data_IF_218134398983
#
_entry.id   IF_218134398983
#
_cell.length_a   1.000
_cell.length_b   1.000
_cell.length_c   1.000
_cell.angle_alpha   90.00
_cell.angle_beta   90.00
_cell.angle_gamma   90.00
#
_symmetry.space_group_name_H-M   'P 1'
#
loop_
_entity.id
_entity.type
_entity.pdbx_description
1 polymer ?
#
# COMPACT_ATOMS: atom_id res chain seq x y z
N UNK A 1 30.67 4.64 3.96
CA UNK A 1 30.21 3.14 4.06
C UNK A 1 28.24 3.59 3.76
N UNK A 2 28.33 2.69 2.78
CA UNK A 2 26.73 2.45 2.37
C UNK A 2 26.21 1.43 3.09
N UNK A 3 24.99 1.54 3.86
CA UNK A 3 24.68 0.46 4.76
C UNK A 3 23.81 -0.47 3.52
N UNK A 4 23.87 -1.39 3.44
CA UNK A 4 23.35 -2.48 2.68
C UNK A 4 21.85 -3.44 3.39
N UNK A 5 21.34 -2.37 4.26
CA UNK A 5 20.13 -2.87 4.61
C UNK A 5 18.97 -2.30 3.84
N UNK A 6 18.39 -3.09 3.13
CA UNK A 6 17.11 -2.66 2.83
C UNK A 6 16.21 -2.21 3.44
N UNK A 7 15.18 -1.41 2.92
CA UNK A 7 14.38 -0.75 3.96
C UNK A 7 12.61 -0.80 4.02
N UNK A 8 12.06 -1.06 4.91
CA UNK A 8 10.41 -1.27 4.79
C UNK A 8 10.28 0.03 4.66
N UNK A 9 8.85 -0.06 3.70
CA UNK A 9 8.00 1.50 3.52
C UNK A 9 6.75 1.41 3.77
N UNK A 10 6.51 2.23 4.43
CA UNK A 10 5.21 2.54 4.93
C UNK A 10 4.44 3.36 4.07
N UNK A 11 3.26 3.73 3.31
CA UNK A 11 2.36 4.17 2.67
C UNK A 11 0.82 4.30 2.78
N UNK A 12 0.20 5.48 3.10
CA UNK A 12 -0.65 6.08 3.41
C UNK A 12 -1.57 6.24 1.57
N UNK A 13 -2.94 5.30 2.15
CA UNK A 13 -3.83 6.38 0.31
C UNK A 13 -2.74 5.95 -0.85
N UNK A 14 -2.68 7.08 -1.78
CA UNK A 14 -1.57 7.09 -2.57
C UNK A 14 -0.18 6.63 -2.59
N UNK A 15 0.41 7.17 -1.80
CA UNK A 15 1.58 7.02 -0.81
C UNK A 15 1.39 5.39 -0.42
N UNK A 16 0.95 4.62 -0.37
CA UNK A 16 0.70 3.06 -0.84
C UNK A 16 0.74 2.72 -2.11
N UNK A 17 0.17 3.33 -3.12
CA UNK A 17 0.81 2.98 -4.67
C UNK A 17 2.14 3.43 -4.82
N UNK A 18 2.66 4.65 -4.71
CA UNK A 18 4.39 4.94 -4.81
C UNK A 18 4.94 4.00 -4.05
N UNK A 19 4.55 3.25 -3.01
CA UNK A 19 5.48 2.65 -2.18
C UNK A 19 5.65 1.26 -3.24
N UNK A 20 4.65 0.63 -3.51
CA UNK A 20 4.62 -0.66 -4.41
C UNK A 20 5.33 -0.05 -5.59
N UNK A 21 4.81 1.03 -6.09
CA UNK A 21 5.82 1.04 -7.61
C UNK A 21 7.24 0.77 -7.07
N UNK A 22 7.70 1.89 -6.42
CA UNK A 22 9.53 1.81 -5.71
C UNK A 22 9.64 -0.07 -5.81
N UNK A 23 8.89 -0.92 -4.97
CA UNK A 23 8.93 -2.05 -4.90
C UNK A 23 9.50 -3.10 -5.65
N UNK A 24 8.61 -2.48 -7.01
CA UNK A 24 8.67 -3.61 -8.43
C UNK A 24 9.73 -2.59 -9.28
N UNK A 25 10.27 -1.45 -8.70
CA UNK A 25 11.62 -1.02 -9.49
C UNK A 25 13.01 -0.94 -8.97
N UNK A 26 12.60 -1.65 -7.44
CA UNK A 26 13.79 -1.85 -6.90
C UNK A 26 13.77 -2.64 -5.73
N UNK A 27 14.18 -3.52 -6.10
CA UNK A 27 13.28 -4.70 -5.12
C UNK A 27 14.67 -4.98 -4.62
N UNK A 28 15.34 -4.80 -4.98
CA UNK A 28 16.66 -5.39 -4.25
C UNK A 28 17.09 -3.92 -3.03
N UNK A 29 16.30 -3.07 -2.70
CA UNK A 29 16.58 -2.25 -1.99
C UNK A 29 15.42 -2.09 -0.65
N UNK A 30 14.15 -2.52 -1.21
CA UNK A 30 12.73 -2.93 -0.47
C UNK A 30 12.65 -3.98 0.59
N UNK A 31 12.70 -3.88 1.59
CA UNK A 31 12.61 -5.28 2.11
C UNK A 31 11.04 -5.41 2.40
N UNK A 32 10.21 -4.65 2.73
CA UNK A 32 8.78 -4.91 2.63
C UNK A 32 8.07 -3.51 2.11
N UNK A 33 7.06 -3.62 1.83
CA UNK A 33 5.98 -2.87 1.83
C UNK A 33 4.94 -3.07 2.80
N UNK A 34 4.31 -1.57 3.37
CA UNK A 34 3.15 -1.80 4.29
C UNK A 34 2.06 -0.44 3.75
N UNK A 35 0.80 -1.02 3.34
CA UNK A 35 0.02 0.17 2.43
C UNK A 35 -1.23 -0.07 3.44
N UNK A 36 -1.96 1.48 3.81
CA UNK A 36 -3.24 1.75 4.89
C UNK A 36 -3.88 2.39 3.59
N UNK A 37 -4.92 2.07 3.54
CA UNK A 37 -6.02 2.41 2.20
C UNK A 37 -5.60 2.96 1.17
N UNK A 38 -4.72 2.05 0.60
CA UNK A 38 -3.77 2.16 -1.01
C UNK A 38 -4.75 1.99 -1.92
N UNK A 39 -4.84 2.22 -2.89
CA UNK A 39 -5.18 1.71 -4.33
C UNK A 39 -3.87 0.78 -4.91
N UNK A 40 -4.23 -0.71 -4.78
CA UNK A 40 -3.84 -1.92 -5.92
C UNK A 40 -4.14 -2.14 -7.02
N UNK A 41 -5.43 -2.32 -7.09
CA UNK A 41 -5.80 -2.35 -8.12
C UNK A 41 -7.41 -2.06 -9.11
N UNK A 42 -7.83 -1.62 -9.62
CA UNK A 42 -9.42 -1.14 -10.37
C UNK A 42 -8.68 -0.07 -10.91
N UNK A 43 -10.25 0.03 -11.81
CA UNK A 43 -10.22 1.35 -12.59
C UNK A 43 -10.41 2.89 -11.49
N UNK A 44 -9.35 3.43 -11.57
CA UNK A 44 -9.43 5.00 -10.69
C UNK A 44 -11.19 5.37 -10.39
N UNK A 45 -12.26 5.59 -11.91
CA UNK A 45 -13.38 5.47 -11.56
C UNK A 45 -14.38 4.87 -10.08
N UNK A 46 -13.94 4.32 -9.83
CA UNK A 46 -14.68 3.50 -8.41
C UNK A 46 -14.14 4.08 -7.53
N UNK A 47 -13.64 5.07 -7.07
CA UNK A 47 -13.30 5.75 -5.81
C UNK A 47 -13.47 7.24 -5.51
N UNK A 48 -13.54 7.95 -4.66
CA UNK A 48 -13.75 9.17 -4.54
C UNK A 48 -12.61 9.72 -4.20
N UNK A 49 -11.86 8.83 -4.01
CA UNK A 49 -10.37 9.47 -3.90
C UNK A 49 -9.44 9.64 -5.32
N UNK A 50 -9.94 9.79 -6.40
CA UNK A 50 -9.58 10.03 -7.48
C UNK A 50 -9.73 11.10 -7.45
N UNK A 51 -10.36 12.35 -7.17
CA UNK A 51 -10.99 13.45 -7.46
C UNK A 51 -9.63 14.12 -6.04
N UNK A 52 -9.21 13.97 -5.21
CA UNK A 52 -8.19 14.12 -4.59
C UNK A 52 -6.81 13.93 -4.90
N UNK A 53 -6.89 12.52 -5.88
CA UNK A 53 -5.40 12.65 -6.42
C UNK A 53 -5.23 13.78 -7.45
N UNK A 54 -6.22 13.59 -8.52
CA UNK A 54 -6.27 14.85 -9.53
C UNK A 54 -5.93 16.09 -9.15
N UNK A 55 -6.58 16.36 -7.45
CA UNK A 55 -6.10 17.76 -7.61
C UNK A 55 -4.90 17.85 -6.71
N UNK A 56 -4.32 16.90 -5.88
CA UNK A 56 -3.08 16.87 -5.50
C UNK A 56 -1.55 16.30 -6.32
N UNK A 57 -1.62 16.02 -7.36
CA UNK A 57 -0.69 15.00 -8.41
C UNK A 57 -0.90 15.83 -9.70
N UNK A 58 -2.01 16.46 -10.24
CA UNK A 58 -1.93 17.02 -10.92
C UNK A 58 -2.01 15.81 -12.05
N UNK A 59 -1.70 14.55 -11.96
CA UNK A 59 -2.54 13.82 -12.96
C UNK A 59 -3.66 13.49 -13.11
N UNK A 60 -4.06 13.11 -14.49
CA UNK A 60 -5.27 12.62 -15.14
C UNK A 60 -5.46 11.00 -14.69
N UNK A 61 -6.83 10.74 -14.47
CA UNK A 61 -7.31 9.49 -14.17
C UNK A 61 -6.81 8.46 -15.10
N UNK A 62 -6.90 8.98 -16.71
CA UNK A 62 -6.76 8.27 -17.32
C UNK A 62 -5.45 7.95 -18.11
N UNK A 63 -4.46 8.92 -17.07
CA UNK A 63 -2.73 8.45 -17.45
C UNK A 63 -2.17 7.25 -16.93
N UNK A 64 -2.04 6.66 -18.12
CA UNK A 64 -1.68 4.83 -18.16
C UNK A 64 -0.50 4.82 -17.32
N UNK A 65 0.05 5.92 -16.37
CA UNK A 65 1.75 5.58 -15.57
C UNK A 65 0.75 5.43 -14.42
N UNK A 66 -0.39 5.90 -13.84
CA UNK A 66 -1.01 6.23 -13.47
C UNK A 66 -1.24 4.14 -12.83
N UNK A 67 -1.95 3.81 -13.98
CA UNK A 67 -2.59 2.60 -14.19
C UNK A 67 -1.17 1.34 -13.67
N UNK A 68 -0.01 1.84 -14.45
CA UNK A 68 0.96 0.96 -14.31
C UNK A 68 1.81 1.05 -12.80
N UNK A 69 1.32 2.30 -11.87
CA UNK A 69 2.09 2.45 -10.85
C UNK A 69 1.01 1.32 -9.87
N UNK A 70 -0.59 1.69 -9.63
CA UNK A 70 -1.16 0.85 -9.37
C UNK A 70 -1.61 -0.16 -9.12
N UNK A 71 -1.53 -1.00 -10.28
CA UNK A 71 -1.21 -2.40 -10.90
C UNK A 71 -0.18 -3.25 -10.77
N UNK A 72 0.66 -2.95 -10.35
CA UNK A 72 1.84 -4.16 -10.27
C UNK A 72 2.03 -4.73 -8.61
N UNK A 73 2.58 -5.89 -9.11
CA UNK A 73 2.93 -6.86 -7.88
C UNK A 73 4.62 -7.02 -7.22
N UNK A 74 4.73 -6.38 -6.55
CA UNK A 74 5.70 -6.51 -5.89
C UNK A 74 6.47 -7.76 -5.66
N UNK A 75 7.82 -8.35 -5.36
CA UNK A 75 8.38 -9.68 -5.55
C UNK A 75 8.62 -9.85 -3.42
N UNK A 76 8.70 -8.29 -3.15
CA UNK A 76 8.90 -8.06 -1.63
C UNK A 76 7.76 -8.45 -1.04
N UNK A 77 7.43 -8.53 0.45
CA UNK A 77 6.53 -9.11 1.17
C UNK A 77 5.65 -7.55 1.55
N UNK A 78 4.57 -7.73 1.07
CA UNK A 78 3.78 -6.71 0.75
C UNK A 78 2.14 -6.83 1.95
N UNK A 79 1.88 -6.22 2.65
CA UNK A 79 0.96 -6.21 3.71
C UNK A 79 -0.40 -4.96 3.30
N UNK A 80 -1.02 -5.46 2.73
CA UNK A 80 -2.45 -4.34 2.57
C UNK A 80 -3.02 -4.49 3.88
N UNK A 81 -3.14 -3.35 4.66
CA UNK A 81 -4.18 -2.60 5.74
C UNK A 81 -5.41 -1.83 5.41
N UNK A 82 -6.66 -2.58 5.38
CA UNK A 82 -7.38 -2.01 4.83
C UNK A 82 -9.00 -1.63 5.54
N UNK A 83 -9.72 -1.05 5.15
CA UNK A 83 -11.29 -1.17 6.01
C UNK A 83 -12.51 -0.85 5.27
N UNK A 84 -13.63 -1.46 5.61
CA UNK A 84 -14.60 -1.30 4.67
C UNK A 84 -15.28 -0.51 5.37
N UNK A 85 -14.63 0.32 6.23
CA UNK A 85 -15.64 2.07 6.49
C UNK A 85 -14.39 2.88 6.25
N UNK A 86 -13.66 2.68 5.29
CA UNK A 86 -12.64 3.72 4.73
C UNK A 86 -13.32 5.22 4.52
N UNK A 87 -14.62 4.80 3.73
CA UNK A 87 -15.49 6.07 3.18
C UNK A 87 -14.76 6.67 2.05
N UNK A 88 -13.22 6.61 1.62
CA UNK A 88 -12.91 7.55 0.85
C UNK A 88 -12.10 6.30 -0.57
N UNK A 89 -11.40 5.14 -0.16
CA UNK A 89 -11.33 4.34 -1.06
C UNK A 89 -11.77 3.06 -0.52
N UNK A 90 -12.12 2.58 -1.96
CA UNK A 90 -13.37 1.30 -1.89
C UNK A 90 -12.52 -0.06 -1.31
N UNK A 91 -12.60 -0.61 -0.31
CA UNK A 91 -12.01 -1.90 0.23
C UNK A 91 -11.38 -2.50 -0.71
N UNK A 92 -12.35 -2.79 -1.84
CA UNK A 92 -11.70 -3.96 -2.67
C UNK A 92 -11.02 -3.69 -3.49
N UNK A 93 -10.07 -2.08 -3.63
CA UNK A 93 -9.78 -1.56 -4.06
C UNK A 93 -8.03 -1.79 -3.68
N UNK A 94 -8.01 -1.55 -2.21
CA UNK A 94 -6.94 -1.70 -1.45
C UNK A 94 -6.77 -3.05 -1.03
N UNK A 95 -6.83 -4.10 -2.04
CA UNK A 95 -6.35 -5.94 -1.29
C UNK A 95 -5.44 -5.73 -2.37
N UNK A 96 -4.28 -5.96 -1.70
CA UNK A 96 -3.22 -6.45 -2.50
C UNK A 96 -3.47 -7.62 -3.44
N UNK A 97 -3.29 -7.96 -4.28
CA UNK A 97 -3.05 -9.14 -5.29
C UNK A 97 -2.66 -10.35 -4.53
N UNK A 98 -3.38 -11.70 -4.50
CA UNK A 98 -3.52 -12.70 -4.16
C UNK A 98 -1.80 -14.09 -4.60
N UNK A 99 -0.80 -13.57 -3.80
CA UNK A 99 0.37 -14.31 -4.31
C UNK A 99 0.98 -14.62 -2.78
N UNK A 100 2.52 -15.10 -2.69
CA UNK A 100 2.98 -16.09 -1.80
C UNK A 100 3.51 -14.56 -0.64
N UNK A 101 3.49 -13.80 -1.04
CA UNK A 101 4.40 -12.51 -0.78
C UNK A 101 3.52 -10.99 -0.18
N UNK A 102 2.02 -11.63 -0.40
CA UNK A 102 1.54 -10.73 -0.31
C UNK A 102 0.37 -11.00 0.71
N UNK A 103 -0.18 -10.18 1.75
CA UNK A 103 -1.20 -10.17 2.49
C UNK A 103 -2.20 -8.90 2.71
N UNK A 104 -3.76 -9.32 3.13
CA UNK A 104 -4.60 -8.37 3.34
C UNK A 104 -4.89 -8.58 4.83
N UNK A 105 -4.82 -7.30 6.03
CA UNK A 105 -5.34 -6.99 7.13
C UNK A 105 -6.53 -6.34 6.75
N UNK A 106 -7.52 -6.81 7.62
CA UNK A 106 -9.16 -5.84 7.91
C UNK A 106 -8.90 -5.35 9.24
N UNK A 107 -9.01 -4.25 9.30
CA UNK A 107 -9.20 -3.20 10.17
C UNK A 107 -10.77 -2.22 10.77
N UNK A 108 -11.06 -1.74 11.66
CA UNK A 108 -12.10 -0.76 11.07
C UNK A 108 -11.62 0.84 11.96
N UNK A 109 -11.58 1.07 10.80
CA UNK A 109 -11.37 2.54 10.52
C UNK A 109 -11.42 3.71 9.68
N UNK A 110 -11.68 5.03 9.78
CA UNK A 110 -11.90 5.60 8.46
C UNK A 110 -10.38 6.25 7.68
N UNK A 111 -10.59 6.37 6.38
CA UNK A 111 -9.50 6.73 5.72
C UNK A 111 -8.41 7.61 6.59
N UNK A 112 -8.95 9.06 7.22
CA UNK A 112 -7.82 9.54 7.74
C UNK A 112 -7.61 9.26 9.18
N UNK A 113 -8.26 8.19 9.67
CA UNK A 113 -7.91 7.76 11.11
C UNK A 113 -7.07 6.71 10.99
N UNK A 114 -6.79 5.93 9.91
CA UNK A 114 -6.10 5.07 9.49
C UNK A 114 -4.63 5.43 10.45
N UNK A 115 -3.84 6.35 10.22
CA UNK A 115 -2.39 6.42 10.35
C UNK A 115 -2.35 6.53 12.16
N UNK A 116 -3.21 6.74 12.70
CA UNK A 116 -3.92 6.75 14.24
C UNK A 116 -4.87 6.13 15.19
N UNK A 117 -4.73 4.75 14.22
CA UNK A 117 -5.95 3.93 14.64
C UNK A 117 -4.85 2.24 15.35
N UNK A 118 -5.09 2.29 16.87
CA UNK A 118 -4.32 1.40 17.33
C UNK A 118 -4.05 -0.09 16.96
N UNK A 119 -5.41 -0.55 16.60
CA UNK A 119 -4.82 -2.01 15.41
C UNK A 119 -4.37 -1.62 13.98
N UNK A 120 -4.08 -0.80 13.43
CA UNK A 120 -3.69 -0.57 12.26
C UNK A 120 -1.82 -0.20 12.86
N UNK A 121 -1.70 0.73 13.96
CA UNK A 121 -0.09 0.77 14.59
C UNK A 121 0.12 -0.51 15.39
N UNK A 122 -0.41 -1.61 15.73
CA UNK A 122 -0.30 -3.12 16.22
C UNK A 122 0.32 -3.43 14.80
N UNK A 123 -0.53 -3.29 13.89
CA UNK A 123 0.00 -4.92 12.58
C UNK A 123 0.98 -4.17 11.94
N UNK A 124 1.24 -2.86 11.35
CA UNK A 124 2.45 -2.17 11.24
C UNK A 124 3.88 -2.49 12.11
N UNK A 125 3.69 -1.96 13.79
CA UNK A 125 5.08 -2.76 14.44
C UNK A 125 5.33 -4.06 14.39
N UNK A 126 4.04 -5.26 14.10
CA UNK A 126 4.52 -6.26 14.34
C UNK A 126 5.22 -6.41 12.92
N UNK A 127 4.53 -6.40 11.80
CA UNK A 127 5.29 -6.60 10.54
C UNK A 127 6.81 -6.11 10.14
N UNK A 128 7.10 -5.04 11.07
CA UNK A 128 8.56 -3.71 10.81
C UNK A 128 9.23 -4.76 11.84
N UNK A 129 8.81 -5.39 12.70
CA UNK A 129 9.82 -6.26 13.76
C UNK A 129 9.94 -7.33 13.27
N UNK A 130 9.58 -8.33 12.07
CA UNK A 130 9.74 -9.40 11.21
C UNK A 130 11.44 -9.18 10.67
N UNK A 131 12.10 -10.05 10.65
CA UNK A 131 13.55 -10.54 10.52
C UNK A 131 13.33 -10.28 8.84
N UNK A 132 14.32 -9.49 7.92
CA UNK A 132 14.32 -9.77 6.28
C UNK A 132 14.63 -11.55 6.25
N UNK A 133 14.15 -11.89 5.31
CA UNK A 133 13.83 -13.74 5.27
C UNK A 133 12.66 -14.28 5.63
N UNK A 134 12.07 -14.30 6.57
CA UNK A 134 11.77 -14.34 7.95
C UNK A 134 10.26 -13.72 7.81
N UNK A 135 9.60 -13.54 6.65
CA UNK A 135 8.34 -12.73 6.97
C UNK A 135 7.03 -13.77 6.71
N UNK A 136 6.24 -13.57 7.63
CA UNK A 136 5.24 -14.15 7.44
C UNK A 136 3.93 -13.41 7.68
N UNK A 137 2.61 -14.12 7.01
CA UNK A 137 0.83 -13.13 6.94
C UNK A 137 0.61 -13.18 8.32
#
# INVERSE_FOLDING_TARGET
MQHEQKLSIVGWSMGGAMANALALRMPEQIRSVITLGSPHTGHPKGTNAWRVFELVSGFSHDDPRLMELISGKPSVPTTSIMSKTDGIVNWRMSLASDHAMAENIEVSATHMGMGANAAVLWAMADRLAQKEGEWKP
#
